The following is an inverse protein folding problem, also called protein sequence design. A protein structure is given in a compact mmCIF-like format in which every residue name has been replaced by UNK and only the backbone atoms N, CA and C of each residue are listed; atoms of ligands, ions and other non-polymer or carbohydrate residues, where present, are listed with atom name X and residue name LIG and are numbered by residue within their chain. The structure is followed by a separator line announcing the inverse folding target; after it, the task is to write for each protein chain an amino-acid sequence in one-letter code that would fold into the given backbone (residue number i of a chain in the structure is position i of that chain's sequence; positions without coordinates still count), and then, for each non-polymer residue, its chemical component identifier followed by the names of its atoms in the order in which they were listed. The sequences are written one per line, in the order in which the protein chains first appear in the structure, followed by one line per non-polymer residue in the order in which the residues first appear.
data_IF_136460117516
#
_entry.id   IF_136460117516
#
_cell.length_a   1.000
_cell.length_b   1.000
_cell.length_c   1.000
_cell.angle_alpha   90.00
_cell.angle_beta   90.00
_cell.angle_gamma   90.00
#
_symmetry.space_group_name_H-M   'P 1'
#
loop_
_entity.id
_entity.type
_entity.pdbx_description
1 polymer ?
#
# COMPACT_ATOMS: atom_id res chain seq x y z
N UNK A 1 26.97 21.40 -52.39
CA UNK A 1 27.37 20.74 -52.03
C UNK A 1 28.14 20.24 -50.30
N UNK A 2 27.12 20.50 -49.07
CA UNK A 2 27.35 20.57 -47.71
C UNK A 2 25.81 20.28 -47.03
N UNK A 3 25.41 19.61 -45.75
CA UNK A 3 24.68 19.64 -44.75
C UNK A 3 23.55 18.88 -44.82
N UNK A 4 23.45 17.86 -44.07
CA UNK A 4 22.54 18.02 -42.68
C UNK A 4 21.45 16.93 -43.16
N UNK A 5 20.98 16.27 -41.96
CA UNK A 5 19.90 16.09 -41.38
C UNK A 5 20.09 15.20 -40.26
N UNK A 6 18.82 15.33 -39.75
CA UNK A 6 18.72 14.39 -37.99
C UNK A 6 17.78 14.36 -38.41
N UNK A 7 17.63 12.83 -37.84
CA UNK A 7 16.42 11.88 -37.39
C UNK A 7 16.41 11.56 -36.36
N UNK A 8 15.72 11.82 -35.35
CA UNK A 8 15.13 10.32 -34.32
C UNK A 8 13.68 9.78 -34.80
N UNK A 9 14.04 9.11 -33.65
CA UNK A 9 12.74 8.23 -33.93
C UNK A 9 11.10 8.40 -33.06
N UNK A 10 10.67 8.59 -34.22
CA UNK A 10 8.98 8.40 -33.49
C UNK A 10 8.47 7.46 -33.61
N UNK A 11 7.76 6.51 -32.30
CA UNK A 11 7.50 5.28 -32.51
C UNK A 11 6.66 4.54 -33.62
N UNK A 12 6.43 3.21 -33.50
CA UNK A 12 4.83 2.40 -33.81
C UNK A 12 4.90 1.14 -33.36
N UNK A 13 4.11 0.67 -32.21
CA UNK A 13 3.66 -0.36 -32.23
C UNK A 13 3.25 -1.48 -33.46
N UNK A 14 3.26 -2.70 -33.66
CA UNK A 14 2.47 -3.75 -33.65
C UNK A 14 3.28 -5.02 -33.95
N UNK A 15 2.50 -5.96 -33.20
CA UNK A 15 2.43 -7.15 -34.49
C UNK A 15 3.61 -8.26 -33.68
N UNK A 16 3.22 -8.79 -32.63
CA UNK A 16 3.64 -10.47 -32.78
C UNK A 16 2.74 -11.21 -33.33
N UNK A 17 2.86 -11.19 -34.79
CA UNK A 17 2.70 -12.62 -35.84
C UNK A 17 3.69 -13.26 -36.14
N UNK A 18 4.76 -13.86 -35.78
CA UNK A 18 5.31 -14.61 -36.82
C UNK A 18 4.93 -16.06 -36.73
N UNK A 19 5.00 -16.85 -38.20
CA UNK A 19 3.90 -17.78 -37.74
C UNK A 19 5.25 -19.24 -37.99
N UNK A 20 5.83 -19.55 -36.87
CA UNK A 20 6.62 -21.13 -37.14
C UNK A 20 7.18 -21.23 -35.48
N UNK A 21 6.93 -20.99 -34.99
CA UNK A 21 7.13 -21.06 -33.14
C UNK A 21 5.76 -22.24 -32.80
N UNK A 22 5.33 -23.45 -32.86
CA UNK A 22 4.86 -24.34 -32.18
C UNK A 22 5.01 -24.44 -30.74
N UNK A 23 3.42 -24.07 -30.22
CA UNK A 23 4.01 -23.81 -28.57
C UNK A 23 4.19 -24.93 -27.76
N UNK A 24 5.27 -25.10 -27.61
CA UNK A 24 5.65 -26.28 -26.33
C UNK A 24 4.52 -26.43 -25.46
N UNK A 25 3.55 -27.63 -25.39
CA UNK A 25 2.51 -27.71 -24.68
C UNK A 25 2.69 -27.93 -23.54
N UNK A 26 2.16 -27.14 -22.50
CA UNK A 26 2.24 -27.03 -20.73
C UNK A 26 1.69 -28.43 -20.50
N UNK A 27 2.41 -28.98 -19.93
CA UNK A 27 1.62 -30.59 -19.42
C UNK A 27 0.68 -30.37 -18.47
N UNK A 28 -0.49 -30.81 -18.71
CA UNK A 28 -1.92 -30.44 -18.25
C UNK A 28 -2.00 -31.86 -17.27
N UNK A 29 -2.33 -32.15 -16.18
CA UNK A 29 -2.47 -32.58 -15.20
C UNK A 29 -3.54 -33.90 -15.83
N UNK A 30 -3.60 -35.48 -15.87
CA UNK A 30 -4.08 -36.07 -16.40
C UNK A 30 -5.40 -36.13 -15.87
N UNK A 31 -6.54 -35.79 -16.68
CA UNK A 31 -8.24 -36.11 -16.11
C UNK A 31 -8.21 -37.39 -16.33
N UNK A 32 -8.56 -38.15 -15.01
CA UNK A 32 -8.91 -39.63 -15.20
C UNK A 32 -10.39 -39.61 -15.51
N UNK A 33 -11.20 -40.08 -16.43
CA UNK A 33 -12.89 -39.65 -16.46
C UNK A 33 -13.46 -40.86 -15.84
N UNK A 34 -14.44 -41.10 -14.87
CA UNK A 34 -15.23 -41.75 -14.43
C UNK A 34 -15.39 -43.63 -13.91
N UNK A 35 -14.87 -43.86 -12.70
CA UNK A 35 -16.43 -44.25 -12.29
C UNK A 35 -16.35 -45.45 -10.83
N UNK A 36 -16.82 -45.67 -10.01
CA UNK A 36 -17.86 -44.71 -9.09
C UNK A 36 -17.32 -45.23 -7.22
N UNK A 37 -17.55 -44.48 -6.42
CA UNK A 37 -17.81 -44.64 -5.19
C UNK A 37 -16.33 -44.84 -4.47
N UNK A 38 -15.88 -43.19 -4.36
CA UNK A 38 -14.79 -43.88 -2.94
C UNK A 38 -15.18 -42.34 -1.78
N UNK A 39 -15.07 -42.46 -1.02
CA UNK A 39 -15.14 -41.70 0.26
C UNK A 39 -14.38 -40.52 0.37
N UNK A 40 -13.90 -39.89 0.26
CA UNK A 40 -13.06 -38.48 0.82
C UNK A 40 -12.03 -38.71 1.80
N UNK A 41 -10.72 -38.68 1.54
CA UNK A 41 -9.53 -39.41 2.78
C UNK A 41 -9.97 -38.57 3.85
N UNK A 42 -10.48 -39.14 5.13
CA UNK A 42 -10.53 -38.45 6.70
C UNK A 42 -8.96 -38.05 6.95
N UNK A 43 -9.02 -36.36 7.19
CA UNK A 43 -7.99 -36.18 7.83
C UNK A 43 -7.39 -36.44 8.93
N UNK A 44 -6.12 -36.84 9.13
CA UNK A 44 -5.78 -37.49 10.06
C UNK A 44 -5.37 -36.15 11.15
N UNK A 45 -5.70 -35.06 11.09
CA UNK A 45 -5.28 -33.64 12.10
C UNK A 45 -6.19 -33.75 12.62
N UNK A 46 -6.47 -33.79 14.15
CA UNK A 46 -7.19 -33.51 14.91
C UNK A 46 -7.08 -31.82 15.52
N UNK A 47 -8.20 -31.00 15.51
CA UNK A 47 -8.41 -29.98 16.46
C UNK A 47 -7.35 -29.99 17.61
N UNK A 48 -7.52 -30.82 18.16
CA UNK A 48 -7.42 -31.09 19.74
C UNK A 48 -5.71 -32.02 19.73
N UNK A 49 -4.61 -31.51 18.79
CA UNK A 49 -3.65 -32.28 18.94
C UNK A 49 -3.11 -31.20 19.66
N UNK A 50 -1.91 -32.28 20.11
CA UNK A 50 -1.08 -31.42 21.71
C UNK A 50 -0.11 -31.04 21.03
N UNK A 51 0.05 -30.07 21.63
CA UNK A 51 1.53 -29.64 21.08
C UNK A 51 2.73 -29.27 21.18
N UNK A 52 3.33 -29.54 20.05
CA UNK A 52 4.78 -30.20 20.34
C UNK A 52 6.19 -29.43 21.12
N UNK A 53 6.56 -30.28 22.23
CA UNK A 53 7.53 -29.41 22.77
C UNK A 53 8.78 -30.17 22.24
N UNK A 54 9.97 -29.26 22.17
CA UNK A 54 11.75 -29.82 21.93
C UNK A 54 11.83 -31.11 23.42
N UNK A 55 12.45 -31.40 23.18
CA UNK A 55 13.10 -32.89 24.32
C UNK A 55 13.79 -31.83 25.01
N UNK A 56 14.37 -30.43 24.98
CA UNK A 56 14.68 -29.60 26.70
C UNK A 56 14.13 -27.94 26.78
N UNK A 57 12.58 -28.28 26.25
CA UNK A 57 11.84 -27.29 26.80
C UNK A 57 11.19 -27.68 28.50
N UNK A 58 11.98 -27.01 29.01
CA UNK A 58 11.55 -26.93 30.68
C UNK A 58 9.90 -25.73 30.53
N UNK A 59 9.18 -25.90 31.27
CA UNK A 59 7.81 -25.10 31.26
C UNK A 59 8.69 -23.78 32.36
N UNK A 60 8.48 -22.78 32.37
CA UNK A 60 9.06 -21.93 33.20
C UNK A 60 7.50 -21.87 33.71
N UNK A 61 7.23 -21.63 35.01
CA UNK A 61 6.10 -21.19 35.94
C UNK A 61 5.09 -19.80 35.30
N UNK A 62 4.14 -19.82 35.15
CA UNK A 62 3.26 -18.83 34.48
C UNK A 62 3.61 -17.76 35.47
N UNK A 63 4.19 -16.29 35.30
CA UNK A 63 4.54 -15.46 36.60
C UNK A 63 2.79 -14.72 36.76
N UNK A 64 2.50 -15.54 38.58
CA UNK A 64 1.01 -15.12 38.76
C UNK A 64 0.81 -13.45 38.77
N UNK A 65 0.62 -12.33 37.42
CA UNK A 65 0.57 -11.15 37.72
C UNK A 65 -0.80 -11.04 38.53
N UNK A 66 -0.48 -10.29 40.08
CA UNK A 66 -1.33 -9.67 40.72
C UNK A 66 -2.06 -8.68 39.98
N UNK A 67 -3.48 -8.79 39.71
CA UNK A 67 -3.95 -7.06 39.32
C UNK A 67 -3.67 -6.05 40.01
N UNK A 68 -3.05 -5.32 39.75
CA UNK A 68 -3.30 -3.90 40.45
C UNK A 68 -3.87 -2.71 39.62
N UNK A 69 -4.89 -2.10 40.07
CA UNK A 69 -5.34 -1.11 38.98
C UNK A 69 -5.09 0.32 38.56
N UNK A 70 -4.55 0.62 37.37
CA UNK A 70 -4.17 1.20 36.52
C UNK A 70 -4.28 1.67 35.23
N UNK A 71 -4.56 2.69 34.47
CA UNK A 71 -5.30 2.44 33.63
C UNK A 71 -4.16 2.46 31.76
N UNK A 72 -4.47 2.29 30.74
CA UNK A 72 -4.12 2.52 29.90
C UNK A 72 -3.37 0.94 28.76
N UNK A 73 -4.27 -0.22 28.90
CA UNK A 73 -3.82 -0.87 27.76
C UNK A 73 -4.12 -0.19 26.43
N UNK A 74 -3.33 -0.26 25.37
CA UNK A 74 -3.75 -0.01 23.75
C UNK A 74 -4.77 -1.31 23.31
N UNK A 75 -5.57 -0.89 22.96
CA UNK A 75 -6.95 -2.63 22.77
C UNK A 75 -5.90 -2.78 21.70
N UNK A 76 -5.59 -4.10 21.64
CA UNK A 76 -5.64 -4.81 20.19
C UNK A 76 -6.78 -5.26 19.94
N UNK A 77 -7.15 -4.97 18.54
CA UNK A 77 -8.58 -5.59 18.05
C UNK A 77 -7.85 -6.67 16.92
N UNK A 78 -7.85 -8.12 18.08
CA UNK A 78 -7.96 -8.97 17.07
C UNK A 78 -8.56 -9.27 15.91
N UNK A 79 -7.85 -9.33 14.76
CA UNK A 79 -8.61 -9.77 13.30
C UNK A 79 -10.06 -10.22 13.59
N UNK A 80 -10.27 -10.98 14.75
CA UNK A 80 -11.34 -11.65 14.76
C UNK A 80 -12.55 -10.36 15.17
N UNK A 81 -11.98 -9.48 16.15
CA UNK A 81 -12.78 -8.73 16.93
C UNK A 81 -13.41 -7.65 15.73
N UNK A 82 -12.50 -7.21 14.79
CA UNK A 82 -12.72 -6.45 13.62
C UNK A 82 -14.15 -7.02 12.51
N UNK A 83 -13.76 -8.42 12.74
CA UNK A 83 -14.72 -9.36 12.06
C UNK A 83 -16.55 -9.26 12.38
N UNK A 84 -16.59 -9.32 13.58
CA UNK A 84 -17.48 -8.82 14.61
C UNK A 84 -18.15 -7.90 14.83
N UNK A 85 -17.15 -6.69 14.75
CA UNK A 85 -17.56 -5.59 15.20
C UNK A 85 -18.49 -5.07 13.26
N UNK A 86 -17.92 -4.93 12.59
CA UNK A 86 -18.57 -5.31 11.38
C UNK A 86 -19.43 -6.25 11.01
N UNK A 87 -19.43 -7.17 11.68
CA UNK A 87 -21.20 -8.10 11.48
C UNK A 87 -21.90 -7.10 12.88
N UNK A 88 -21.84 -6.26 13.54
CA UNK A 88 -22.51 -5.64 14.37
C UNK A 88 -22.88 -4.44 14.20
N UNK A 89 -22.41 -3.74 13.53
CA UNK A 89 -22.88 -2.37 12.97
C UNK A 89 -23.95 -2.72 12.05
N UNK A 90 -24.72 -2.59 11.59
CA UNK A 90 -25.87 -2.24 10.52
C UNK A 90 -25.58 -1.17 10.41
N UNK A 91 -24.28 -1.23 9.32
CA UNK A 91 -23.86 0.07 8.65
C UNK A 91 -24.80 0.68 7.28
N UNK A 92 -25.90 0.06 7.06
CA UNK A 92 -27.05 -0.25 5.83
C UNK A 92 -27.76 0.50 5.98
N UNK A 93 -28.27 2.10 5.93
CA UNK A 93 -29.41 2.15 4.90
C UNK A 93 -29.20 1.99 3.78
N UNK A 94 -29.66 0.74 3.75
CA UNK A 94 -30.20 -0.46 2.10
C UNK A 94 -31.45 -0.19 1.85
N UNK A 95 -32.20 0.34 2.95
CA UNK A 95 -33.75 0.32 2.90
C UNK A 95 -33.88 1.09 2.22
N UNK A 96 -33.14 2.73 2.86
CA UNK A 96 -33.56 3.65 2.06
C UNK A 96 -32.83 4.04 1.21
N UNK A 97 -31.47 3.74 0.49
CA UNK A 97 -31.01 4.15 -0.48
C UNK A 97 -32.00 3.18 -2.00
N UNK A 98 -32.70 1.85 -1.38
CA UNK A 98 -33.52 1.60 -2.35
C UNK A 98 -35.22 1.96 -2.21
N UNK A 99 -35.25 2.75 -1.53
CA UNK A 99 -36.78 3.41 -1.33
C UNK A 99 -36.60 4.63 -1.88
N UNK A 100 -35.56 5.50 -2.47
CA UNK A 100 -35.78 6.91 -2.78
C UNK A 100 -35.82 6.71 -4.16
N UNK A 101 -36.36 5.68 -5.26
CA UNK A 101 -36.38 5.30 -6.08
C UNK A 101 -38.05 5.56 -6.51
N UNK A 102 -38.40 6.82 -6.63
CA UNK A 102 -39.82 6.87 -7.11
C UNK A 102 -40.25 6.40 -8.57
N UNK A 103 -40.80 5.44 -7.81
CA UNK A 103 -42.37 5.38 -9.52
C UNK A 103 -41.47 4.40 -10.68
N UNK A 104 -41.90 2.86 -10.34
CA UNK A 104 -42.28 2.08 -11.94
C UNK A 104 -41.10 2.17 -13.06
N UNK A 105 -40.53 2.74 -13.15
CA UNK A 105 -39.68 3.11 -14.04
C UNK A 105 -37.61 2.47 -14.55
N UNK A 106 -37.93 1.94 -13.00
CA UNK A 106 -36.59 1.15 -13.51
C UNK A 106 -35.97 0.25 -12.68
N UNK A 107 -36.84 -0.75 -12.67
CA UNK A 107 -36.51 -2.27 -11.94
C UNK A 107 -35.02 -2.50 -12.41
N UNK A 108 -34.57 -2.23 -13.42
CA UNK A 108 -33.29 -2.80 -14.08
C UNK A 108 -32.36 -1.88 -13.17
N UNK A 109 -32.67 -0.37 -13.41
CA UNK A 109 -31.13 0.04 -12.35
C UNK A 109 -31.25 -0.48 -10.58
N UNK A 110 -32.77 -0.55 -10.30
CA UNK A 110 -32.52 -0.87 -9.05
C UNK A 110 -32.10 -1.98 -9.06
N UNK A 111 -31.83 -3.19 -9.76
CA UNK A 111 -31.55 -4.67 -9.96
C UNK A 111 -29.81 -4.14 -9.96
N UNK A 112 -29.40 -3.06 -11.24
CA UNK A 112 -27.69 -2.94 -11.52
C UNK A 112 -27.37 -2.56 -9.81
N UNK A 113 -28.39 -1.54 -9.11
CA UNK A 113 -27.74 -0.85 -7.86
C UNK A 113 -27.48 -2.09 -6.90
N UNK A 114 -28.57 -2.57 -6.51
CA UNK A 114 -28.33 -3.76 -5.72
C UNK A 114 -26.96 -4.76 -5.57
N UNK A 115 -26.78 -5.10 -7.00
CA UNK A 115 -25.47 -5.98 -7.41
C UNK A 115 -24.47 -4.94 -7.25
N UNK A 116 -24.55 -4.01 -7.79
CA UNK A 116 -23.22 -3.24 -7.30
C UNK A 116 -23.10 -3.25 -5.50
N UNK A 117 -24.08 -3.01 -4.86
CA UNK A 117 -24.00 -3.33 -3.54
C UNK A 117 -23.65 -4.58 -2.76
N UNK A 118 -23.87 -5.63 -3.34
CA UNK A 118 -23.51 -7.35 -3.19
C UNK A 118 -22.06 -7.02 -3.71
N UNK A 119 -21.58 -6.44 -4.41
CA UNK A 119 -19.99 -6.59 -5.17
C UNK A 119 -19.38 -5.54 -4.13
N UNK A 120 -19.70 -4.44 -3.90
CA UNK A 120 -18.72 -3.37 -3.48
C UNK A 120 -18.45 -4.13 -1.51
N UNK A 121 -19.69 -4.81 -1.23
CA UNK A 121 -19.63 -5.44 0.36
C UNK A 121 -18.89 -6.77 -0.02
N UNK A 122 -18.52 -7.36 -0.97
CA UNK A 122 -17.78 -8.71 -1.31
C UNK A 122 -16.41 -8.51 -1.46
N UNK A 123 -15.95 -7.37 -1.86
CA UNK A 123 -15.01 -6.64 -2.58
C UNK A 123 -14.39 -6.10 -1.29
N UNK A 124 -15.16 -5.55 0.21
CA UNK A 124 -14.57 -4.87 1.01
C UNK A 124 -14.26 -5.78 1.96
N UNK A 125 -14.93 -7.01 1.91
CA UNK A 125 -14.63 -8.47 3.17
C UNK A 125 -13.33 -8.89 2.55
N UNK A 126 -13.42 -9.16 0.96
CA UNK A 126 -12.68 -9.92 0.47
C UNK A 126 -12.10 -9.25 -0.50
N UNK A 127 -10.97 -8.83 -0.49
CA UNK A 127 -10.66 -7.55 -1.17
C UNK A 127 -10.04 -8.60 -2.37
N UNK A 128 -9.59 -9.85 -2.33
CA UNK A 128 -8.73 -10.63 -3.68
C UNK A 128 -9.73 -10.69 -4.66
N UNK A 129 -11.30 -10.70 -4.62
CA UNK A 129 -12.37 -10.84 -5.69
C UNK A 129 -12.35 -9.89 -6.13
N UNK A 130 -11.48 -8.58 -6.71
CA UNK A 130 -12.14 -7.60 -7.14
C UNK A 130 -11.62 -8.10 -8.70
N UNK A 131 -11.20 -8.32 -8.70
CA UNK A 131 -10.75 -8.49 -10.34
C UNK A 131 -11.72 -9.52 -11.05
N UNK A 132 -11.87 -10.49 -10.59
CA UNK A 132 -13.07 -11.72 -10.80
C UNK A 132 -14.89 -10.99 -10.91
N UNK A 133 -14.94 -9.63 -9.80
CA UNK A 133 -16.11 -9.22 -9.55
C UNK A 133 -16.13 -7.97 -10.41
N UNK A 134 -15.53 -6.71 -10.53
CA UNK A 134 -15.99 -5.87 -10.97
C UNK A 134 -15.99 -5.75 -12.31
N UNK A 135 -15.27 -6.52 -13.26
CA UNK A 135 -15.51 -6.87 -14.52
C UNK A 135 -16.74 -6.51 -15.66
N UNK A 136 -17.64 -8.04 -14.59
CA UNK A 136 -18.63 -8.13 -15.21
C UNK A 136 -19.84 -7.22 -14.96
N UNK A 137 -19.14 -6.65 -13.49
CA UNK A 137 -20.14 -5.37 -12.64
C UNK A 137 -20.15 -4.12 -13.22
N UNK A 138 -19.25 -3.76 -14.18
CA UNK A 138 -18.50 -2.52 -14.90
C UNK A 138 -19.33 -3.10 -16.49
N UNK A 139 -19.59 -3.94 -16.82
CA UNK A 139 -19.62 -3.81 -18.26
C UNK A 139 -21.64 -4.11 -18.29
N UNK A 140 -22.13 -4.45 -17.02
CA UNK A 140 -23.42 -4.54 -17.10
C UNK A 140 -24.21 -2.60 -16.94
N UNK A 141 -22.75 -1.96 -16.39
CA UNK A 141 -23.79 -0.32 -16.10
C UNK A 141 -23.15 0.04 -17.57
N UNK A 142 -22.31 -0.64 -18.82
CA UNK A 142 -21.57 -0.16 -19.68
C UNK A 142 -22.34 1.05 -20.75
N UNK A 143 -23.61 0.19 -20.97
CA UNK A 143 -24.83 0.19 -21.79
C UNK A 143 -25.65 1.69 -21.11
N UNK A 144 -25.74 2.21 -20.02
CA UNK A 144 -26.11 2.98 -19.49
C UNK A 144 -25.42 4.40 -19.18
N UNK A 145 -23.99 3.84 -19.16
CA UNK A 145 -23.10 5.07 -18.56
C UNK A 145 -23.45 6.87 -19.11
N UNK A 146 -23.64 6.83 -20.53
CA UNK A 146 -23.82 7.77 -21.08
C UNK A 146 -25.35 8.61 -20.56
N UNK A 147 -25.99 8.09 -19.81
CA UNK A 147 -27.35 8.59 -19.43
C UNK A 147 -26.73 9.17 -17.60
N UNK A 148 -27.44 10.33 -17.33
CA UNK A 148 -26.72 10.96 -16.31
C UNK A 148 -28.20 10.07 -14.97
N UNK A 149 -28.99 9.96 -15.48
CA UNK A 149 -30.25 9.29 -14.34
C UNK A 149 -29.95 7.84 -13.83
N UNK A 150 -29.05 7.26 -14.67
CA UNK A 150 -28.25 6.12 -14.39
C UNK A 150 -26.66 5.86 -13.30
N UNK A 151 -26.53 7.22 -14.05
CA UNK A 151 -24.91 7.69 -13.50
C UNK A 151 -24.84 7.69 -12.60
N UNK A 152 -25.60 9.10 -12.07
CA UNK A 152 -25.38 9.98 -10.88
C UNK A 152 -25.85 8.82 -9.46
N UNK A 153 -26.85 8.05 -9.61
CA UNK A 153 -27.25 6.95 -8.16
C UNK A 153 -25.74 6.37 -8.18
N UNK A 154 -25.28 5.77 -9.18
CA UNK A 154 -23.99 4.59 -9.11
C UNK A 154 -22.99 5.34 -8.84
N UNK A 155 -22.62 6.94 -9.11
CA UNK A 155 -21.46 7.34 -8.36
C UNK A 155 -22.15 7.96 -7.03
N UNK A 156 -22.96 8.47 -6.67
CA UNK A 156 -23.53 8.37 -5.03
C UNK A 156 -23.28 7.33 -4.28
N UNK A 157 -23.62 5.83 -4.61
CA UNK A 157 -23.27 4.61 -3.61
C UNK A 157 -22.06 4.35 -3.78
N UNK A 158 -20.93 4.77 -4.67
CA UNK A 158 -19.89 4.21 -4.44
C UNK A 158 -19.23 5.37 -3.78
N UNK A 159 -19.40 6.25 -3.89
CA UNK A 159 -18.87 7.83 -3.41
C UNK A 159 -19.37 7.42 -1.58
N UNK A 160 -20.27 7.49 -1.50
CA UNK A 160 -20.74 7.27 -0.11
C UNK A 160 -20.47 5.82 0.83
N UNK A 161 -20.39 4.86 0.00
CA UNK A 161 -19.68 3.87 0.23
C UNK A 161 -18.18 3.81 0.54
N UNK A 162 -17.20 4.53 0.21
CA UNK A 162 -15.92 4.72 0.23
C UNK A 162 -15.29 5.85 1.06
N UNK A 163 -16.58 6.75 1.18
CA UNK A 163 -16.30 7.98 2.49
C UNK A 163 -16.14 6.83 3.83
N UNK A 164 -17.73 6.30 3.68
CA UNK A 164 -18.12 5.25 5.22
C UNK A 164 -16.89 4.22 5.28
N UNK A 165 -16.76 3.70 4.44
CA UNK A 165 -16.01 2.01 4.49
C UNK A 165 -14.38 2.44 4.47
N UNK A 166 -13.69 2.55 5.54
CA UNK A 166 -12.29 2.18 5.26
C UNK A 166 -11.44 1.65 4.60
N UNK A 167 -11.95 0.55 4.43
CA UNK A 167 -11.48 -0.96 3.57
C UNK A 167 -11.84 -1.35 2.24
N UNK A 168 -12.63 -0.64 1.87
CA UNK A 168 -13.77 -0.37 0.56
C UNK A 168 -13.09 0.95 0.07
N UNK A 169 -12.81 1.88 0.63
CA UNK A 169 -11.88 2.48 0.18
C UNK A 169 -10.89 2.56 -1.05
N UNK A 170 -9.84 2.46 -1.39
CA UNK A 170 -9.16 1.99 -1.87
C UNK A 170 -9.76 1.03 -3.05
N UNK A 171 -10.35 0.27 -2.73
CA UNK A 171 -11.45 -0.50 -4.20
C UNK A 171 -12.54 0.18 -4.87
N UNK A 172 -12.81 1.13 -4.04
CA UNK A 172 -14.01 2.08 -4.61
C UNK A 172 -13.07 3.36 -5.72
N UNK A 173 -12.08 3.85 -5.21
CA UNK A 173 -11.66 4.28 -6.08
C UNK A 173 -10.78 3.91 -7.65
N UNK A 174 -10.58 2.65 -7.10
CA UNK A 174 -10.03 1.62 -8.38
C UNK A 174 -11.25 1.57 -9.30
N UNK A 175 -12.60 1.21 -8.92
CA UNK A 175 -13.44 0.97 -9.53
C UNK A 175 -14.17 2.29 -10.45
N UNK A 176 -14.00 3.66 -9.33
CA UNK A 176 -13.92 4.88 -10.40
C UNK A 176 -13.25 4.79 -11.07
N UNK A 177 -11.88 4.57 -11.38
CA UNK A 177 -11.48 4.29 -12.54
C UNK A 177 -11.43 3.32 -13.53
N UNK A 178 -12.22 2.12 -13.07
CA UNK A 178 -12.53 0.98 -14.61
C UNK A 178 -13.71 1.64 -14.51
N UNK A 179 -14.94 2.47 -13.86
CA UNK A 179 -15.79 3.09 -14.93
C UNK A 179 -15.72 3.95 -15.67
N UNK A 180 -15.02 4.83 -15.28
CA UNK A 180 -14.38 5.92 -16.34
C UNK A 180 -13.60 5.77 -17.31
N UNK A 181 -13.50 4.68 -17.16
CA UNK A 181 -12.20 4.47 -18.53
C UNK A 181 -13.22 3.35 -19.80
N UNK A 182 -14.26 3.65 -19.37
CA UNK A 182 -15.55 2.75 -20.59
C UNK A 182 -15.54 3.95 -21.70
N UNK A 183 -14.99 5.26 -21.57
CA UNK A 183 -15.74 6.04 -22.52
C UNK A 183 -14.30 6.74 -22.61
N UNK A 184 -14.13 7.67 -23.41
CA UNK A 184 -13.01 8.85 -23.33
C UNK A 184 -13.19 9.64 -22.36
N UNK A 185 -12.04 10.37 -21.99
CA UNK A 185 -12.37 11.44 -20.91
C UNK A 185 -13.06 12.71 -20.97
N UNK A 186 -12.91 12.72 -21.93
CA UNK A 186 -14.18 14.47 -23.10
C UNK A 186 -15.73 13.43 -23.11
N UNK A 187 -15.91 12.29 -22.66
CA UNK A 187 -17.23 12.29 -23.01
C UNK A 187 -17.54 11.56 -21.71
N UNK A 188 -17.04 11.32 -21.19
CA UNK A 188 -17.13 10.29 -19.44
C UNK A 188 -18.07 11.35 -19.05
N UNK A 189 -19.77 10.85 -19.04
CA UNK A 189 -20.78 11.45 -18.11
C UNK A 189 -19.99 10.85 -16.36
N UNK A 190 -19.81 9.72 -16.59
CA UNK A 190 -19.19 9.13 -15.13
C UNK A 190 -18.23 10.07 -14.34
N UNK A 191 -17.26 10.36 -15.29
CA UNK A 191 -16.15 11.40 -14.68
C UNK A 191 -16.96 12.68 -14.58
N UNK A 192 -17.58 13.02 -15.17
CA UNK A 192 -18.48 14.71 -14.80
C UNK A 192 -19.27 14.38 -13.64
N UNK A 193 -20.22 13.23 -13.19
CA UNK A 193 -20.84 13.14 -12.08
C UNK A 193 -19.74 12.75 -10.88
N UNK A 194 -18.69 12.20 -11.22
CA UNK A 194 -18.11 12.01 -9.85
C UNK A 194 -17.22 13.18 -9.22
N UNK A 195 -16.58 14.00 -10.20
CA UNK A 195 -15.95 15.33 -10.50
C UNK A 195 -16.93 16.30 -9.36
N UNK A 196 -18.29 16.45 -9.83
CA UNK A 196 -19.42 17.17 -9.34
C UNK A 196 -20.32 16.61 -7.94
N UNK A 197 -19.87 15.03 -7.64
CA UNK A 197 -20.01 14.36 -6.29
C UNK A 197 -18.81 14.81 -5.65
N UNK A 198 -17.71 15.01 -5.95
CA UNK A 198 -16.00 15.76 -5.08
C UNK A 198 -16.57 16.99 -5.05
N UNK A 199 -16.90 17.76 -5.88
CA UNK A 199 -16.80 19.33 -5.83
C UNK A 199 -17.83 19.35 -4.67
N UNK A 200 -19.06 18.99 -4.62
CA UNK A 200 -20.31 19.13 -3.22
C UNK A 200 -19.66 18.66 -2.05
N UNK A 201 -18.84 17.69 -2.43
CA UNK A 201 -18.63 17.50 -0.72
C UNK A 201 -17.76 18.15 0.09
N UNK A 202 -16.75 18.77 -0.66
CA UNK A 202 -15.89 19.63 -0.67
C UNK A 202 -16.54 21.23 -0.59
N UNK A 203 -17.43 21.52 -0.99
CA UNK A 203 -18.24 22.46 -0.82
C UNK A 203 -18.67 22.35 1.01
N UNK A 204 -19.60 21.22 0.83
CA UNK A 204 -20.17 20.76 2.71
C UNK A 204 -19.92 20.97 3.27
N UNK A 205 -17.87 20.55 3.41
CA UNK A 205 -17.23 20.29 4.08
C UNK A 205 -16.79 22.37 4.45
N UNK A 206 -16.30 22.71 3.63
CA UNK A 206 -15.95 24.17 3.54
C UNK A 206 -16.58 25.15 4.08
N UNK A 207 -17.90 24.79 3.58
CA UNK A 207 -19.41 25.83 4.40
C UNK A 207 -19.62 25.41 5.64
N UNK A 208 -19.16 24.22 6.28
CA UNK A 208 -19.48 23.87 7.86
C UNK A 208 -20.42 23.51 7.92
N UNK A 209 -21.60 22.82 6.63
CA UNK A 209 -22.67 22.46 6.44
C UNK A 209 -22.53 20.45 6.97
N UNK A 210 -20.96 20.16 6.56
CA UNK A 210 -20.72 18.94 6.87
C UNK A 210 -20.25 18.78 8.45
N UNK A 211 -20.89 18.13 9.23
CA UNK A 211 -21.01 18.07 10.95
C UNK A 211 -19.87 17.25 11.45
N UNK A 212 -20.06 15.80 10.61
CA UNK A 212 -19.18 14.34 10.96
C UNK A 212 -17.53 14.58 10.53
N UNK A 213 -16.89 14.88 11.44
CA UNK A 213 -15.26 15.19 11.38
C UNK A 213 -15.20 13.26 10.64
N UNK A 214 -15.86 12.26 11.19
CA UNK A 214 -15.61 10.97 10.13
C UNK A 214 -15.60 10.89 9.22
N UNK A 215 -16.36 11.79 8.32
CA UNK A 215 -17.33 11.64 7.06
C UNK A 215 -16.00 12.84 6.41
N UNK A 216 -15.71 13.97 7.30
CA UNK A 216 -14.71 14.66 6.53
C UNK A 216 -13.44 14.02 5.98
N UNK A 217 -13.02 13.25 7.21
CA UNK A 217 -11.55 12.55 7.32
C UNK A 217 -12.25 11.31 6.21
N UNK A 218 -13.07 10.53 6.25
CA UNK A 218 -13.53 9.70 5.08
C UNK A 218 -13.33 9.97 3.78
N UNK A 219 -13.65 11.59 3.39
CA UNK A 219 -14.10 12.09 1.89
C UNK A 219 -12.75 12.26 1.61
N UNK A 220 -11.81 13.12 2.58
CA UNK A 220 -10.30 13.51 2.42
C UNK A 220 -9.42 12.48 2.08
N UNK A 221 -9.55 11.02 2.48
CA UNK A 221 -8.64 9.90 2.28
C UNK A 221 -9.17 9.54 0.93
N UNK A 222 -10.59 9.46 0.48
CA UNK A 222 -11.25 9.07 -0.67
C UNK A 222 -10.79 10.01 -2.28
N UNK A 223 -11.02 11.02 -1.92
CA UNK A 223 -10.27 12.01 -2.47
C UNK A 223 -8.97 12.10 -3.08
N UNK A 224 -7.81 11.42 -1.65
CA UNK A 224 -6.42 11.31 -2.19
C UNK A 224 -6.26 9.63 -2.95
N UNK A 225 -7.49 8.94 -2.70
CA UNK A 225 -7.02 7.60 -3.61
C UNK A 225 -7.51 8.21 -4.81
N UNK A 226 -8.45 8.75 -5.16
CA UNK A 226 -9.42 8.93 -6.60
C UNK A 226 -8.40 9.61 -7.04
N UNK A 227 -7.33 10.83 -6.34
CA UNK A 227 -6.49 12.00 -6.87
C UNK A 227 -4.97 10.79 -7.87
N UNK A 228 -5.01 9.59 -6.73
CA UNK A 228 -3.63 9.03 -7.31
C UNK A 228 -3.88 7.88 -8.30
N UNK A 229 -5.25 7.87 -8.21
CA UNK A 229 -5.91 6.68 -9.39
C UNK A 229 -6.37 7.07 -10.36
N UNK A 230 -6.88 8.00 -10.52
CA UNK A 230 -8.08 8.75 -11.90
C UNK A 230 -6.67 9.43 -12.37
N UNK A 231 -6.64 9.02 -13.90
CA UNK A 231 -6.26 9.70 -15.05
C UNK A 231 -6.92 11.02 -15.57
N UNK A 232 -5.83 11.61 -16.60
CA UNK A 232 -6.45 12.44 -17.49
C UNK A 232 -6.06 11.82 -18.80
N UNK A 233 -6.90 12.82 -20.08
CA UNK A 233 -6.34 12.53 -21.22
C UNK A 233 -5.13 12.27 -21.72
N UNK A 234 -4.08 12.64 -20.78
CA UNK A 234 -2.80 12.67 -20.97
C UNK A 234 -2.28 11.88 -20.14
N UNK A 235 -2.80 10.83 -19.40
CA UNK A 235 -2.35 9.90 -18.33
C UNK A 235 -1.73 10.63 -16.84
N UNK A 236 -2.38 11.94 -17.13
CA UNK A 236 -1.46 12.54 -15.56
C UNK A 236 -2.63 12.80 -14.69
N UNK A 237 -2.48 13.49 -13.52
CA UNK A 237 -3.48 13.29 -12.88
C UNK A 237 -4.46 14.16 -12.74
N UNK A 238 -5.78 14.29 -12.21
CA UNK A 238 -6.99 15.70 -12.76
C UNK A 238 -6.52 16.57 -11.81
N UNK A 239 -5.84 17.90 -11.82
CA UNK A 239 -5.86 18.72 -11.02
C UNK A 239 -6.54 19.62 -10.40
N UNK A 240 -7.72 19.37 -10.63
CA UNK A 240 -9.02 19.83 -9.88
C UNK A 240 -9.33 19.12 -8.61
N UNK A 241 -8.98 17.81 -8.63
CA UNK A 241 -8.84 16.74 -7.28
C UNK A 241 -7.48 17.44 -6.20
N UNK A 242 -6.38 17.78 -7.02
CA UNK A 242 -5.36 17.72 -5.93
C UNK A 242 -5.71 18.80 -5.26
N UNK A 243 -6.77 20.17 -5.95
CA UNK A 243 -6.96 21.48 -5.35
C UNK A 243 -7.62 21.18 -4.17
N UNK A 244 -8.85 20.91 -4.92
CA UNK A 244 -9.97 20.19 -3.79
C UNK A 244 -9.26 19.50 -2.19
N UNK A 245 -8.20 18.16 -2.70
CA UNK A 245 -7.70 18.21 -1.59
C UNK A 245 -6.97 19.17 -0.94
N UNK A 246 -6.24 19.88 -1.17
CA UNK A 246 -5.45 20.63 -0.36
C UNK A 246 -6.56 21.70 0.66
N UNK A 247 -7.09 22.14 -0.25
CA UNK A 247 -8.56 22.77 0.70
C UNK A 247 -9.32 21.95 2.06
N UNK A 248 -9.55 21.05 1.77
CA UNK A 248 -10.31 20.00 2.85
C UNK A 248 -9.15 19.43 3.39
N UNK A 249 -7.49 19.35 3.32
CA UNK A 249 -6.31 18.75 4.07
C UNK A 249 -6.40 20.56 4.51
N UNK A 250 -6.20 21.57 4.43
CA UNK A 250 -6.33 22.89 4.96
C UNK A 250 -7.08 22.68 6.33
N UNK A 251 -8.51 22.83 5.76
CA UNK A 251 -9.55 22.58 6.96
C UNK A 251 -9.64 21.76 8.32
N UNK A 252 -9.14 20.31 7.80
CA UNK A 252 -9.03 19.12 8.75
C UNK A 252 -7.93 19.71 9.69
N UNK A 253 -6.62 20.25 9.18
CA UNK A 253 -5.70 20.99 9.99
C UNK A 253 -6.04 22.02 10.83
N UNK A 254 -7.05 22.83 10.94
CA UNK A 254 -7.72 23.94 11.03
C UNK A 254 -8.57 23.83 12.47
N UNK A 255 -8.81 22.70 12.72
CA UNK A 255 -9.69 22.01 13.86
C UNK A 255 -9.03 21.53 14.67
N UNK A 256 -7.69 21.84 15.01
CA UNK A 256 -6.80 21.83 16.11
C UNK A 256 -6.91 20.60 16.45
N UNK A 257 -7.71 19.23 15.91
CA UNK A 257 -7.81 17.97 16.29
C UNK A 257 -6.88 17.03 15.87
N UNK A 258 -6.32 16.21 17.31
CA UNK A 258 -5.32 15.16 16.97
C UNK A 258 -5.48 14.20 15.84
N UNK A 259 -6.73 13.49 15.88
CA UNK A 259 -7.72 12.28 15.23
C UNK A 259 -7.60 13.02 13.54
N UNK A 260 -7.52 14.62 13.56
CA UNK A 260 -7.83 14.98 12.09
C UNK A 260 -6.15 15.19 11.40
N UNK A 261 -5.48 15.69 12.45
CA UNK A 261 -4.00 15.52 12.37
C UNK A 261 -3.61 14.64 11.74
N UNK A 262 -3.66 13.29 12.33
CA UNK A 262 -3.39 12.03 11.96
C UNK A 262 -3.54 11.48 10.72
N UNK A 263 -4.65 11.66 10.61
CA UNK A 263 -5.70 11.64 8.71
C UNK A 263 -4.94 12.44 8.13
N UNK A 264 -4.57 13.79 8.29
CA UNK A 264 -3.88 14.38 7.32
C UNK A 264 -2.15 13.49 7.24
N UNK A 265 -2.06 13.06 8.42
CA UNK A 265 -0.35 12.72 8.15
C UNK A 265 -0.31 11.16 7.15
N UNK A 266 -1.62 10.36 7.86
CA UNK A 266 -1.87 9.36 6.45
C UNK A 266 -2.03 9.58 5.51
N UNK A 267 -2.75 10.74 4.80
CA UNK A 267 -3.01 11.44 3.65
C UNK A 267 -1.85 11.76 2.93
N UNK A 268 -1.14 12.63 3.71
CA UNK A 268 -0.09 12.57 2.74
C UNK A 268 0.95 11.67 3.09
N UNK A 269 1.18 10.41 3.23
CA UNK A 269 1.78 9.47 2.67
C UNK A 269 1.72 8.86 1.77
N UNK A 270 -0.19 8.63 1.39
CA UNK A 270 -0.31 8.42 0.23
C UNK A 270 -0.04 9.12 -0.84
N UNK A 271 -0.59 10.22 -0.57
CA UNK A 271 -0.91 11.48 -2.02
C UNK A 271 0.37 12.30 -2.06
N UNK A 272 1.38 12.71 -1.12
CA UNK A 272 2.00 13.55 -0.80
C UNK A 272 3.09 14.16 -1.66
N UNK A 273 3.64 13.28 -2.23
CA UNK A 273 4.80 13.13 -3.29
C UNK A 273 3.89 13.92 -4.54
N UNK A 274 2.94 13.43 -4.83
CA UNK A 274 2.42 14.15 -6.13
C UNK A 274 1.86 15.58 -5.77
N UNK A 275 0.80 15.55 -4.67
CA UNK A 275 0.87 17.19 -3.95
C UNK A 275 1.89 18.09 -4.23
N UNK A 276 3.28 17.17 -4.00
CA UNK A 276 4.25 18.52 -3.72
C UNK A 276 4.24 19.03 -5.33
N UNK A 277 4.28 17.69 -6.06
CA UNK A 277 4.82 18.24 -7.68
C UNK A 277 3.62 19.24 -7.90
N UNK A 278 2.20 18.58 -7.91
CA UNK A 278 1.26 19.51 -8.62
C UNK A 278 0.36 20.30 -7.74
N UNK A 279 0.32 20.36 -6.01
CA UNK A 279 0.23 21.91 -5.38
C UNK A 279 0.98 22.06 -4.26
N UNK A 280 2.39 22.99 -5.05
CA UNK A 280 3.39 23.20 -4.16
C UNK A 280 2.97 24.39 -3.32
N UNK A 281 1.88 25.14 -3.29
CA UNK A 281 1.29 26.41 -2.78
C UNK A 281 0.20 25.97 -1.36
N UNK A 282 -0.29 25.20 -1.87
CA UNK A 282 -1.58 24.47 -0.75
C UNK A 282 -0.15 23.26 0.07
N UNK A 283 0.87 22.71 -0.40
CA UNK A 283 1.28 21.79 0.62
C UNK A 283 2.62 22.83 1.26
N UNK A 284 3.17 23.86 0.42
CA UNK A 284 3.38 24.75 1.94
C UNK A 284 2.75 25.10 2.85
N UNK A 285 1.63 25.70 2.66
CA UNK A 285 0.43 26.03 3.84
C UNK A 285 0.34 24.86 4.82
N UNK A 286 -0.07 23.93 4.32
CA UNK A 286 -0.18 22.81 5.20
C UNK A 286 0.99 22.33 5.92
N UNK A 287 2.16 21.99 5.42
CA UNK A 287 3.54 21.83 6.69
C UNK A 287 3.60 22.66 7.10
N UNK A 288 3.20 24.34 7.13
CA UNK A 288 3.24 25.64 8.49
C UNK A 288 2.48 24.74 9.35
N UNK A 289 0.97 24.58 8.99
CA UNK A 289 0.50 24.12 9.97
C UNK A 289 0.90 23.16 10.73
N UNK A 290 0.95 21.87 10.29
CA UNK A 290 1.81 20.87 10.77
C UNK A 290 2.99 21.60 12.07
N UNK A 291 3.64 21.81 11.71
CA UNK A 291 5.36 22.48 12.47
C UNK A 291 4.37 23.01 13.38
N UNK A 292 3.58 23.35 13.77
CA UNK A 292 3.07 24.05 14.73
C UNK A 292 2.64 23.04 15.89
N UNK A 293 2.56 21.70 15.29
CA UNK A 293 1.75 20.33 16.23
C UNK A 293 3.31 19.75 16.12
N UNK A 294 4.46 20.01 15.98
CA UNK A 294 5.86 19.10 15.99
C UNK A 294 6.15 18.41 17.34
N UNK A 295 5.21 18.37 18.27
CA UNK A 295 4.68 17.27 19.18
C UNK A 295 4.36 16.30 19.10
N UNK A 296 3.07 16.02 18.28
CA UNK A 296 2.79 14.62 17.87
C UNK A 296 3.77 14.11 17.00
N UNK A 297 4.11 12.59 17.22
CA UNK A 297 5.44 11.52 16.57
C UNK A 297 4.87 11.57 15.09
N UNK A 298 3.80 11.12 14.45
CA UNK A 298 3.37 11.05 13.26
C UNK A 298 3.98 12.54 12.36
N UNK A 299 3.37 14.29 12.79
CA UNK A 299 3.83 15.24 12.90
C UNK A 299 5.24 15.06 12.28
N UNK A 300 5.59 14.33 13.12
CA UNK A 300 7.91 14.75 12.61
C UNK A 300 8.27 13.74 11.51
N UNK A 301 7.52 12.66 11.72
CA UNK A 301 7.75 11.30 10.34
C UNK A 301 7.08 12.17 9.46
N UNK A 302 5.93 12.48 9.57
CA UNK A 302 5.49 13.40 7.66
C UNK A 302 6.93 14.54 7.29
N UNK A 303 7.09 15.45 8.14
CA UNK A 303 7.98 16.48 8.21
C UNK A 303 9.36 16.05 7.64
N UNK A 304 9.98 14.78 7.92
CA UNK A 304 10.95 14.60 8.27
C UNK A 304 10.74 13.79 6.78
N UNK A 305 9.95 13.00 6.35
CA UNK A 305 9.35 12.45 5.51
C UNK A 305 9.62 13.37 3.73
N UNK A 306 9.25 14.26 3.72
CA UNK A 306 8.53 15.67 3.01
C UNK A 306 10.22 15.79 2.96
N UNK A 307 10.86 16.21 3.88
CA UNK A 307 12.55 16.72 3.70
C UNK A 307 13.57 15.69 2.89
N UNK A 308 13.12 14.11 3.62
CA UNK A 308 13.70 13.09 2.35
C UNK A 308 13.23 13.10 1.30
N UNK A 309 12.67 14.14 0.67
CA UNK A 309 11.93 14.12 -0.88
C UNK A 309 11.15 12.44 -0.70
N UNK A 310 9.89 12.63 0.25
CA UNK A 310 8.85 11.46 -0.17
C UNK A 310 9.93 10.07 -0.13
N UNK A 311 10.81 9.73 0.11
CA UNK A 311 11.69 8.47 0.65
C UNK A 311 12.85 8.26 -0.85
N UNK A 312 12.85 9.26 -1.40
CA UNK A 312 13.80 9.65 -2.97
C UNK A 312 15.28 10.09 -2.46
N UNK A 313 15.39 10.86 -1.11
CA UNK A 313 16.64 11.07 -1.15
C UNK A 313 17.33 10.07 -0.56
N UNK A 314 18.80 9.85 -1.03
CA UNK A 314 19.68 8.80 -0.56
C UNK A 314 20.08 9.19 0.94
N UNK A 315 20.51 8.03 1.69
CA UNK A 315 20.49 8.15 2.87
C UNK A 315 22.11 8.68 3.36
N UNK A 316 22.15 9.36 3.62
CA UNK A 316 23.17 11.08 4.31
C UNK A 316 24.04 9.76 4.44
N UNK A 317 25.52 10.03 3.88
CA UNK A 317 26.33 8.87 4.37
C UNK A 317 27.18 9.39 5.74
N UNK A 318 27.39 8.26 6.52
CA UNK A 318 27.43 8.14 7.91
C UNK A 318 28.92 9.44 7.96
N UNK A 319 28.73 10.73 8.78
CA UNK A 319 29.82 11.56 9.06
C UNK A 319 30.74 10.63 9.98
N UNK A 320 31.99 10.41 8.88
CA UNK A 320 32.82 9.81 9.75
C UNK A 320 33.83 10.94 10.69
N UNK A 321 33.71 10.70 12.07
CA UNK A 321 34.00 11.56 13.23
C UNK A 321 35.28 11.92 12.80
N UNK A 322 35.86 13.27 13.14
CA UNK A 322 37.29 13.88 12.56
C UNK A 322 38.61 12.80 13.02
N UNK A 323 39.39 13.11 12.07
CA UNK A 323 40.38 12.28 12.04
C UNK A 323 41.12 12.27 13.25
N UNK A 324 41.40 12.97 14.25
CA UNK A 324 41.80 12.65 15.89
C UNK A 324 41.70 12.02 17.02
N UNK A 325 40.59 10.92 16.72
CA UNK A 325 40.47 10.22 17.80
C UNK A 325 40.97 8.37 17.55
N UNK A 326 41.64 8.67 16.83
CA UNK A 326 42.05 7.17 16.78
C UNK A 326 43.40 7.02 16.97
N UNK A 327 44.08 7.77 18.03
CA UNK A 327 45.63 7.45 18.53
C UNK A 327 45.30 7.30 20.09
N UNK A 328 44.25 7.48 20.66
CA UNK A 328 44.30 7.35 22.34
C UNK A 328 43.14 6.68 22.89
N UNK A 329 43.09 5.37 22.71
CA UNK A 329 42.80 4.19 23.55
C UNK A 329 43.47 2.63 23.78
N UNK A 330 44.65 3.08 23.90
CA UNK A 330 45.30 1.75 24.23
C UNK A 330 45.41 2.41 25.85
N UNK A 331 44.96 1.29 26.68
CA UNK A 331 44.64 1.03 28.15
C UNK A 331 44.66 2.21 29.19
N UNK A 332 43.65 2.38 29.59
CA UNK A 332 43.13 2.67 31.54
C UNK A 332 41.95 1.82 31.47
N UNK A 333 42.27 0.96 32.71
CA UNK A 333 40.99 0.43 33.18
C UNK A 333 39.36 1.26 33.24
N UNK A 334 38.30 0.70 33.10
CA UNK A 334 37.49 1.14 33.78
C UNK A 334 35.56 1.44 33.25
N UNK A 335 34.79 1.13 32.81
CA UNK A 335 33.49 1.44 32.57
C UNK A 335 33.99 2.42 31.93
N UNK A 336 33.45 2.08 30.66
CA UNK A 336 32.53 3.01 29.40
C UNK A 336 31.11 2.22 29.16
N UNK A 337 29.96 3.04 29.70
CA UNK A 337 28.71 3.36 29.17
C UNK A 337 29.12 4.41 27.55
N UNK A 338 28.97 3.53 26.11
CA UNK A 338 28.94 4.40 25.52
C UNK A 338 27.55 3.68 24.81
N UNK A 339 26.74 4.53 24.35
CA UNK A 339 25.84 4.80 23.51
C UNK A 339 26.06 5.03 22.50
N UNK A 340 25.76 4.21 21.50
CA UNK A 340 25.20 4.23 20.27
C UNK A 340 24.43 3.08 19.60
N UNK A 341 23.32 3.39 18.87
CA UNK A 341 22.32 2.12 18.73
C UNK A 341 23.12 1.65 17.17
N UNK A 342 23.54 0.32 18.16
CA UNK A 342 23.97 -0.46 17.08
C UNK A 342 23.15 -2.19 17.46
N UNK A 343 21.87 -1.93 17.76
CA UNK A 343 21.53 -3.08 18.75
C UNK A 343 20.66 -4.34 17.83
N UNK A 344 21.73 -4.83 17.24
CA UNK A 344 20.95 -6.64 16.67
C UNK A 344 19.55 -6.92 17.20
N UNK A 345 18.76 -7.48 16.80
CA UNK A 345 17.45 -7.59 17.00
C UNK A 345 17.24 -9.33 16.80
N UNK A 346 17.03 -9.96 18.29
CA UNK A 346 16.87 -11.60 17.52
C UNK A 346 15.41 -11.57 17.02
N UNK A 347 14.86 -12.71 16.12
CA UNK A 347 13.78 -13.01 15.26
C UNK A 347 12.40 -12.70 15.93
N UNK A 348 12.64 -12.90 17.04
CA UNK A 348 11.04 -12.27 18.79
C UNK A 348 11.22 -10.83 18.70
N UNK A 349 12.05 -9.95 17.89
CA UNK A 349 12.01 -8.29 18.29
C UNK A 349 12.78 -7.92 19.77
N UNK A 350 13.12 -8.87 20.32
CA UNK A 350 14.32 -8.54 21.38
C UNK A 350 15.86 -7.98 20.87
N UNK A 351 15.91 -7.10 21.72
CA UNK A 351 17.49 -6.58 21.63
C UNK A 351 18.10 -7.32 22.24
N UNK A 352 19.11 -7.99 21.36
CA UNK A 352 20.14 -8.62 21.82
C UNK A 352 21.03 -8.40 23.53
N UNK A 353 21.08 -8.71 24.18
CA UNK A 353 21.58 -8.65 25.61
C UNK A 353 23.11 -9.10 25.37
N UNK A 354 23.93 -7.98 26.22
CA UNK A 354 25.46 -7.95 26.39
C UNK A 354 26.02 -9.23 25.85
N UNK A 355 25.43 -10.44 27.04
CA UNK A 355 26.08 -11.70 26.89
C UNK A 355 26.01 -12.60 25.52
N UNK A 356 24.85 -12.23 25.16
CA UNK A 356 24.37 -12.99 23.90
C UNK A 356 25.30 -12.54 23.05
N UNK A 357 25.26 -11.00 22.51
CA UNK A 357 26.24 -10.20 21.56
C UNK A 357 28.06 -10.96 21.86
N UNK A 358 28.65 -11.12 23.23
CA UNK A 358 29.56 -11.92 23.31
C UNK A 358 29.70 -13.26 22.92
N UNK A 359 28.47 -13.81 23.46
CA UNK A 359 28.59 -15.11 22.80
C UNK A 359 28.56 -15.50 21.31
N UNK A 360 27.93 -14.54 20.38
CA UNK A 360 28.05 -14.39 18.89
C UNK A 360 29.62 -14.41 18.62
N UNK A 361 29.68 -13.14 18.87
CA UNK A 361 31.03 -12.89 18.65
C UNK A 361 32.28 -13.97 19.01
N UNK A 362 32.33 -14.35 20.36
CA UNK A 362 33.37 -15.62 20.63
C UNK A 362 33.01 -16.97 19.58
N UNK A 363 31.95 -17.29 18.84
CA UNK A 363 31.80 -18.19 18.31
C UNK A 363 31.63 -18.26 16.80
N UNK A 364 32.01 -16.56 16.24
CA UNK A 364 32.26 -16.61 15.07
C UNK A 364 33.83 -16.91 15.00
N UNK A 365 34.42 -17.86 13.53
CA UNK A 365 35.58 -18.20 13.57
C UNK A 365 36.58 -16.92 13.23
N UNK A 366 37.53 -17.18 14.08
CA UNK A 366 38.40 -16.41 14.03
C UNK A 366 39.10 -15.66 12.67
N UNK A 367 39.04 -14.87 11.78
CA UNK A 367 40.17 -14.71 11.06
C UNK A 367 38.85 -14.64 9.07
N UNK A 368 38.39 -14.47 9.31
CA UNK A 368 37.63 -14.45 8.33
C UNK A 368 36.22 -12.99 8.15
N UNK A 369 37.17 -11.82 8.21
CA UNK A 369 37.05 -10.85 6.94
C UNK A 369 37.43 -11.66 5.55
N UNK A 370 36.35 -12.60 5.23
CA UNK A 370 36.25 -12.93 3.80
C UNK A 370 36.33 -11.68 2.47
N UNK A 371 37.54 -11.19 2.20
CA UNK A 371 37.69 -10.75 1.44
C UNK A 371 37.47 -11.91 0.44
N UNK A 372 36.50 -11.74 -0.25
CA UNK A 372 35.89 -12.64 -1.66
C UNK A 372 36.96 -13.20 -2.39
N UNK A 373 38.00 -13.83 -2.43
CA UNK A 373 38.99 -14.53 -2.91
C UNK A 373 38.35 -14.62 -4.28
N UNK A 374 39.77 -14.36 -5.45
CA UNK A 374 39.28 -14.19 -6.85
C UNK A 374 39.05 -15.88 -7.49
N UNK A 375 38.86 -16.60 -6.96
CA UNK A 375 38.08 -18.19 -7.05
C UNK A 375 36.74 -18.02 -7.35
N UNK A 376 36.41 -16.92 -6.35
CA UNK A 376 34.92 -17.06 -7.25
C UNK A 376 34.40 -16.14 -8.64
N UNK A 377 34.95 -15.49 -8.63
CA UNK A 377 35.40 -15.18 -10.36
C UNK A 377 35.30 -16.22 -11.49
N UNK A 378 36.53 -16.80 -11.34
CA UNK A 378 37.20 -17.98 -12.19
C UNK A 378 36.26 -18.95 -12.18
N UNK A 379 35.06 -19.53 -10.75
CA UNK A 379 33.92 -20.34 -10.84
C UNK A 379 32.86 -19.69 -11.18
N UNK A 380 32.51 -18.52 -11.50
CA UNK A 380 31.58 -17.85 -12.55
C UNK A 380 32.14 -17.89 -14.37
N UNK A 381 32.92 -17.94 -14.66
CA UNK A 381 33.73 -17.78 -15.54
C UNK A 381 33.30 -19.29 -16.25
N UNK A 382 33.14 -20.36 -15.52
CA UNK A 382 33.33 -22.09 -15.75
C UNK A 382 31.50 -21.81 -16.23
N UNK A 383 31.35 -22.33 -17.91
CA UNK A 383 30.11 -22.56 -18.21
C UNK A 383 29.35 -23.86 -18.12
N UNK A 384 30.10 -24.63 -16.90
CA UNK A 384 30.29 -26.01 -16.43
C UNK A 384 28.84 -26.11 -15.23
N UNK A 385 27.95 -24.74 -14.74
CA UNK A 385 26.50 -24.84 -13.66
C UNK A 385 25.74 -24.01 -14.49
N UNK A 386 24.61 -24.77 -14.96
CA UNK A 386 23.45 -24.66 -15.23
C UNK A 386 22.48 -23.70 -14.00
N UNK A 387 23.29 -22.52 -14.16
CA UNK A 387 22.38 -21.51 -13.10
C UNK A 387 21.08 -20.97 -13.91
N UNK A 388 20.47 -21.83 -14.66
CA UNK A 388 19.16 -20.81 -15.08
C UNK A 388 19.23 -19.43 -15.47
N UNK A 389 20.63 -18.85 -15.44
CA UNK A 389 20.57 -17.38 -16.08
C UNK A 389 21.32 -17.62 -17.15
N UNK A 390 20.67 -16.59 -18.28
CA UNK A 390 20.85 -16.02 -19.13
C UNK A 390 22.27 -14.91 -19.15
N UNK A 391 23.14 -15.31 -20.73
CA UNK A 391 24.01 -14.36 -20.49
C UNK A 391 24.04 -12.57 -20.23
N UNK A 392 22.62 -11.74 -20.49
CA UNK A 392 22.54 -10.73 -19.94
C UNK A 392 22.24 -10.63 -18.60
N UNK A 393 21.30 -11.61 -17.99
CA UNK A 393 21.13 -11.39 -16.01
C UNK A 393 23.08 -11.66 -15.71
N UNK A 394 23.44 -12.66 -16.29
CA UNK A 394 24.96 -12.67 -15.70
C UNK A 394 25.77 -11.53 -15.76
N UNK A 395 26.06 -10.60 -16.94
CA UNK A 395 26.13 -9.53 -17.31
C UNK A 395 25.84 -8.30 -15.91
N UNK A 396 24.55 -8.46 -16.17
CA UNK A 396 23.70 -7.41 -15.50
C UNK A 396 24.38 -7.51 -13.42
N UNK A 397 24.04 -8.73 -13.16
CA UNK A 397 24.87 -9.15 -12.19
C UNK A 397 25.97 -8.91 -11.40
N UNK A 398 26.60 -9.12 -12.71
CA UNK A 398 28.63 -8.72 -12.25
C UNK A 398 28.64 -7.07 -11.99
N UNK A 399 27.62 -6.13 -12.86
CA UNK A 399 27.87 -5.03 -13.11
C UNK A 399 27.18 -4.34 -11.57
N UNK A 400 25.93 -4.82 -10.89
CA UNK A 400 25.62 -5.08 -9.53
C UNK A 400 26.90 -5.15 -8.63
N UNK A 401 27.45 -5.88 -8.77
CA UNK A 401 28.65 -6.25 -7.77
C UNK A 401 29.72 -5.46 -7.80
N UNK A 402 29.73 -5.12 -9.05
CA UNK A 402 30.81 -3.85 -9.12
C UNK A 402 30.33 -2.32 -8.90
N UNK A 403 29.26 -2.16 -8.51
CA UNK A 403 28.77 -1.09 -8.30
C UNK A 403 28.84 -0.94 -6.87
N UNK A 404 28.18 -2.28 -6.17
CA UNK A 404 28.26 -2.37 -4.63
C UNK A 404 29.67 -2.22 -3.98
N UNK A 405 31.04 -1.88 -4.86
CA UNK A 405 32.16 -2.00 -3.77
C UNK A 405 32.35 -3.13 -3.49
N UNK A 406 31.79 -4.61 -3.82
CA UNK A 406 32.06 -5.63 -2.98
C UNK A 406 33.53 -6.68 -3.84
N UNK A 407 33.75 -6.05 -5.04
CA UNK A 407 35.04 -6.66 -5.83
C UNK A 407 35.78 -5.54 -6.00
N UNK A 408 37.17 -5.03 -5.13
CA UNK A 408 38.47 -4.20 -5.35
C UNK A 408 39.36 -4.88 -6.51
N UNK A 409 39.68 -4.09 -7.72
CA UNK A 409 40.71 -4.82 -8.21
C UNK A 409 42.08 -4.86 -7.56
#
# INVERSE_FOLDING_TARGET
MNNGEISGPRGRGRGWQQPENQPRELRRPRIVTEDPKAEPPKSTLSADAKEWYPPNYTPHAVPTYHLDPAPYRPPRFSVQDRLRQAQDQDPYSLEEMSYSLEEVENTDLRENIANLIAVMCEITFDPGKFDTLCGPLVDAFASTLHDVSYTRPLVEAIVNQSIGEPNFRYNGARLCSMYDSVSPPEESTFRACLLERCSTEENKIISGLETSEENMRGFAMFLAEIYTQLEDSQGGRVKSLGESLCKVLLHLLDTDKEVNIKAVCQLLKLSGIALDADCPSGMHAAFERLKRRGGLPCVRTVVALRAARWGLAEPEPPVQPPPDLRRRILYVNGEVESGSSDGGYLADGHTLTAEERAFLQSNLPPGKNVALDEDILEELENDAWDTGMDAEMQAGFLEFLKMSNQIKR
#
